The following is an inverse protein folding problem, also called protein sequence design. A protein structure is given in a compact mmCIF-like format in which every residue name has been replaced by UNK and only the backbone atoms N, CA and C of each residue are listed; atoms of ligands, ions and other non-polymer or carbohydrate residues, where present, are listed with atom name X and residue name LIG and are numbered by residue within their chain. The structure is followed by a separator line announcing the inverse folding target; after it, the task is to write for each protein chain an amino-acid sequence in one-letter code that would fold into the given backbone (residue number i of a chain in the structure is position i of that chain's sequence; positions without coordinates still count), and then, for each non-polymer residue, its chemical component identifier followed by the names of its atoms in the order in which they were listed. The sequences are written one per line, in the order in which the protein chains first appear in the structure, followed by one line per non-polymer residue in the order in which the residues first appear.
data_IF_118484485455
#
_entry.id   IF_118484485455
#
_cell.length_a   1.000
_cell.length_b   1.000
_cell.length_c   1.000
_cell.angle_alpha   90.00
_cell.angle_beta   90.00
_cell.angle_gamma   90.00
#
_symmetry.space_group_name_H-M   'P 1'
#
loop_
_entity.id
_entity.type
_entity.pdbx_description
1 polymer ?
#
# COMPACT_ATOMS: atom_id res chain seq x y z
N UNK A 1 18.11 -9.75 7.92
CA UNK A 1 16.61 -9.48 7.24
C UNK A 1 16.15 -10.17 6.08
N UNK A 2 15.35 -11.03 5.64
CA UNK A 2 15.45 -11.15 4.15
C UNK A 2 14.84 -9.85 3.48
N UNK A 3 15.44 -9.48 2.27
CA UNK A 3 14.78 -8.25 1.48
C UNK A 3 13.25 -8.77 1.01
N UNK A 4 12.36 -7.87 0.96
CA UNK A 4 11.11 -7.95 0.72
C UNK A 4 10.81 -8.65 -1.12
N UNK A 5 10.29 -8.94 -1.59
CA UNK A 5 10.01 -9.78 -3.11
C UNK A 5 9.48 -8.86 -3.59
N UNK A 6 8.36 -8.35 -2.80
CA UNK A 6 7.68 -6.91 -3.86
C UNK A 6 7.76 -5.73 -3.05
N UNK A 7 8.37 -4.61 -3.72
CA UNK A 7 8.01 -3.17 -3.03
C UNK A 7 6.91 -2.85 -4.45
N UNK A 8 5.77 -2.67 -3.30
CA UNK A 8 4.53 -1.61 -4.25
C UNK A 8 4.85 0.28 -3.74
N UNK A 9 4.88 0.75 -4.87
CA UNK A 9 5.57 2.08 -4.26
C UNK A 9 3.95 2.36 -5.39
N UNK A 10 3.17 3.04 -4.72
CA UNK A 10 2.35 4.16 -4.76
C UNK A 10 2.26 5.45 -4.98
N UNK A 11 1.84 6.78 -5.28
CA UNK A 11 1.40 8.01 -5.27
C UNK A 11 0.61 8.53 -4.34
N UNK A 12 1.03 9.38 -3.78
CA UNK A 12 0.22 10.04 -2.50
C UNK A 12 -1.23 10.49 -3.45
N UNK A 13 -1.01 11.15 -4.50
CA UNK A 13 -2.16 11.37 -5.08
C UNK A 13 -3.20 10.10 -5.37
N UNK A 14 -2.63 8.81 -5.84
CA UNK A 14 -4.02 7.71 -5.93
C UNK A 14 -3.60 6.88 -4.45
N UNK A 15 -3.09 7.14 -3.98
CA UNK A 15 -3.51 6.46 -2.27
C UNK A 15 -4.65 7.58 -1.69
N UNK A 16 -5.06 8.71 -2.01
CA UNK A 16 -6.07 9.98 -2.09
C UNK A 16 -7.05 9.40 -2.60
N UNK A 17 -7.21 9.18 -3.94
CA UNK A 17 -8.09 8.67 -4.49
C UNK A 17 -8.71 7.32 -4.31
N UNK A 18 -7.51 6.18 -4.09
CA UNK A 18 -8.18 4.71 -3.67
C UNK A 18 -8.66 4.92 -2.38
N UNK A 19 -8.41 5.92 -1.59
CA UNK A 19 -8.94 6.01 0.01
C UNK A 19 -10.49 6.33 0.04
N UNK A 20 -11.18 6.80 -1.14
CA UNK A 20 -12.35 7.73 -1.36
C UNK A 20 -12.02 9.36 -0.55
N UNK A 21 -10.86 9.87 0.42
CA UNK A 21 -10.78 10.87 0.88
C UNK A 21 -10.40 12.09 0.09
N UNK A 22 -10.89 12.74 0.40
CA UNK A 22 -11.38 14.15 -0.21
C UNK A 22 -10.16 15.11 0.58
N UNK A 23 -10.04 14.54 1.78
CA UNK A 23 -8.93 15.21 3.17
C UNK A 23 -8.07 15.17 3.01
N UNK A 24 -7.20 15.88 3.21
CA UNK A 24 -5.90 15.52 3.98
C UNK A 24 -5.38 14.52 4.97
N UNK A 25 -5.07 13.31 4.69
CA UNK A 25 -4.99 12.06 5.74
C UNK A 25 -3.47 12.18 6.23
N UNK A 26 -3.23 11.93 7.31
CA UNK A 26 -2.08 11.30 7.61
C UNK A 26 -1.70 10.65 6.59
N UNK A 27 -0.38 10.66 6.05
CA UNK A 27 0.75 9.82 4.90
C UNK A 27 0.49 8.50 6.33
N UNK A 28 0.86 8.23 6.99
CA UNK A 28 0.56 6.50 7.69
C UNK A 28 -0.73 5.99 7.43
N UNK A 29 -1.76 6.62 7.78
CA UNK A 29 -2.87 6.09 7.25
C UNK A 29 -3.41 5.71 6.10
N UNK A 30 -2.75 6.53 5.47
CA UNK A 30 -3.03 6.02 3.58
C UNK A 30 -2.18 5.62 3.48
N UNK A 31 -1.00 4.85 3.98
CA UNK A 31 -0.31 3.59 3.69
C UNK A 31 -0.60 2.29 4.33
N UNK A 32 -1.20 2.22 5.54
CA UNK A 32 -1.65 1.29 6.28
C UNK A 32 -2.69 0.88 5.24
N UNK A 33 -4.10 1.69 4.76
CA UNK A 33 -5.30 1.85 4.13
C UNK A 33 -4.71 0.55 2.44
N UNK A 34 -3.68 1.50 2.11
CA UNK A 34 -3.02 0.88 0.67
C UNK A 34 -2.82 -0.49 1.29
N UNK A 35 -1.75 -0.43 1.74
CA UNK A 35 -1.22 -1.45 2.45
C UNK A 35 -1.94 -2.91 2.48
N UNK A 36 -3.23 -2.97 3.06
CA UNK A 36 -4.39 -3.51 3.59
C UNK A 36 -5.00 -3.92 2.30
N UNK A 37 -5.39 -3.05 1.64
CA UNK A 37 -5.76 -3.76 -0.01
C UNK A 37 -5.01 -4.64 -0.92
N UNK A 38 -3.58 -3.93 -0.97
CA UNK A 38 -2.27 -4.57 -1.65
C UNK A 38 -2.17 -6.08 -1.31
N UNK A 39 -2.30 -6.18 0.02
CA UNK A 39 -2.03 -7.61 1.17
C UNK A 39 -3.38 -8.47 0.36
N UNK A 40 -4.52 -7.76 1.08
CA UNK A 40 -5.90 -8.68 0.64
C UNK A 40 -5.58 -8.74 -0.67
N UNK A 41 -5.57 -8.23 -1.70
CA UNK A 41 -5.51 -8.27 -3.15
C UNK A 41 -4.22 -9.72 -3.58
N UNK A 42 -3.21 -9.78 -3.04
CA UNK A 42 -2.00 -10.34 -3.01
C UNK A 42 -2.34 -11.72 -2.37
N UNK A 43 -3.66 -12.13 -0.96
CA UNK A 43 -3.53 -13.11 -0.60
C UNK A 43 -4.96 -13.76 -1.63
N UNK A 44 -5.91 -13.44 -2.18
CA UNK A 44 -6.44 -13.39 -2.91
C UNK A 44 -5.92 -14.17 -4.74
N UNK A 45 -5.03 -13.99 -4.22
CA UNK A 45 -4.04 -14.83 -5.67
C UNK A 45 -3.40 -15.88 -5.31
N UNK A 46 -3.36 -16.34 -3.69
CA UNK A 46 -2.11 -17.22 -3.07
C UNK A 46 -1.18 -16.45 -2.93
N UNK A 47 -0.74 -15.34 -2.62
CA UNK A 47 0.60 -14.71 -2.58
C UNK A 47 0.96 -15.16 -1.24
N UNK A 48 2.35 -15.40 -1.39
CA UNK A 48 2.43 -15.58 0.57
C UNK A 48 2.85 -14.08 1.28
N UNK A 49 2.08 -13.78 1.93
CA UNK A 49 1.67 -12.83 2.85
C UNK A 49 3.35 -12.03 3.09
N UNK A 50 4.71 -12.67 3.63
CA UNK A 50 5.72 -12.63 4.39
C UNK A 50 6.73 -11.45 3.49
N UNK A 51 6.48 -11.12 2.34
CA UNK A 51 7.63 -10.27 1.42
C UNK A 51 7.29 -9.03 0.70
N UNK A 52 6.06 -8.49 1.28
CA UNK A 52 4.88 -7.09 0.58
C UNK A 52 5.60 -5.77 1.53
N UNK A 53 6.56 -5.01 1.15
CA UNK A 53 6.32 -3.50 1.84
C UNK A 53 5.63 -3.01 0.78
N UNK A 54 5.17 -2.02 1.10
CA UNK A 54 4.27 -1.04 0.44
C UNK A 54 4.79 0.79 1.15
N UNK A 55 4.97 1.39 0.06
CA UNK A 55 5.66 2.53 0.46
C UNK A 55 4.95 3.69 -0.55
N UNK A 56 4.72 4.47 0.52
CA UNK A 56 4.01 5.85 -0.66
C UNK A 56 4.53 6.83 -1.11
N UNK A 57 5.25 7.09 -2.33
CA UNK A 57 6.01 8.46 -2.97
C UNK A 57 5.13 9.84 -2.83
N UNK A 58 6.06 10.69 -2.79
CA UNK A 58 5.51 11.91 -2.99
C UNK A 58 5.65 11.81 -4.73
N UNK A 59 4.58 12.41 -5.00
CA UNK A 59 4.25 12.65 -7.02
C UNK A 59 5.56 13.60 -7.28
#
# INVERSE_FOLDING_TARGET
MKDPIITIEIPKSIAKKLAGIDKEVPTGMLSGFVANIAIDGLLSVNFPESDVIVRITDD
#
